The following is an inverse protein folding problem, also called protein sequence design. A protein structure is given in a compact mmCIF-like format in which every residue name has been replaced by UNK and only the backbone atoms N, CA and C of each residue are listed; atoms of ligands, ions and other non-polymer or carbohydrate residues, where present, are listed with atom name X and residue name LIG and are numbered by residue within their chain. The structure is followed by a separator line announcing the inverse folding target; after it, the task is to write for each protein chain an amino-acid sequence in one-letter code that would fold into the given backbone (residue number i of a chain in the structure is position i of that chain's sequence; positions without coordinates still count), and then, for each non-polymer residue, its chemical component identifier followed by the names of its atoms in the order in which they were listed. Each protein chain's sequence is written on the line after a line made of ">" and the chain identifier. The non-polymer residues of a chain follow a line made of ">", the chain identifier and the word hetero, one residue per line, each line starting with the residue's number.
data_IF_161354029213
#
_entry.id   IF_161354029213
#
_cell.length_a   1.000
_cell.length_b   1.000
_cell.length_c   1.000
_cell.angle_alpha   90.00
_cell.angle_beta   90.00
_cell.angle_gamma   90.00
#
_symmetry.space_group_name_H-M   'P 1'
#
loop_
_entity.id
_entity.type
_entity.pdbx_description
1 polymer ?
#
# COMPACT_ATOMS: atom_id res chain seq x y z
N UNK A 1 20.54 -9.25 -42.38
CA UNK A 1 19.26 -9.04 -41.39
C UNK A 1 19.56 -9.13 -39.91
N UNK A 2 20.77 -8.45 -39.29
CA UNK A 2 20.89 -8.68 -38.10
C UNK A 2 21.12 -7.33 -37.13
N UNK A 3 20.78 -6.15 -37.85
CA UNK A 3 20.62 -4.96 -37.23
C UNK A 3 18.87 -4.71 -36.96
N UNK A 4 17.91 -5.52 -37.33
CA UNK A 4 16.83 -5.24 -36.83
C UNK A 4 16.33 -5.95 -35.36
N UNK A 5 17.25 -7.09 -35.07
CA UNK A 5 17.05 -7.58 -33.61
C UNK A 5 17.56 -6.72 -32.79
N UNK A 6 18.99 -6.64 -32.97
CA UNK A 6 19.58 -5.24 -32.01
C UNK A 6 18.95 -3.93 -31.60
N UNK A 7 18.14 -3.63 -32.36
CA UNK A 7 17.34 -2.05 -32.08
C UNK A 7 16.03 -2.99 -31.02
N UNK A 8 15.59 -3.82 -31.36
CA UNK A 8 14.31 -4.66 -29.92
C UNK A 8 14.98 -4.62 -28.91
N UNK A 9 15.99 -5.24 -28.47
CA UNK A 9 16.29 -5.14 -27.35
C UNK A 9 16.95 -4.31 -26.79
N UNK A 10 17.36 -3.05 -27.19
CA UNK A 10 17.90 -2.28 -27.00
C UNK A 10 16.61 -0.93 -26.18
N UNK A 11 15.37 -1.15 -26.79
CA UNK A 11 13.76 -0.14 -26.68
C UNK A 11 13.58 -0.98 -25.68
N UNK A 12 13.25 -2.47 -25.33
CA UNK A 12 12.74 -2.81 -24.44
C UNK A 12 13.49 -3.05 -22.76
N UNK A 13 14.93 -3.05 -23.06
CA UNK A 13 15.58 -2.33 -21.49
C UNK A 13 15.55 -1.05 -21.28
N UNK A 14 15.49 -0.53 -22.07
CA UNK A 14 14.62 1.14 -21.88
C UNK A 14 13.75 1.31 -21.51
N UNK A 15 12.56 0.65 -22.03
CA UNK A 15 11.08 0.69 -21.79
C UNK A 15 11.09 0.15 -20.05
N UNK A 16 11.70 -1.04 -19.78
CA UNK A 16 11.85 -1.54 -18.54
C UNK A 16 12.36 -0.57 -17.09
N UNK A 17 13.23 -0.08 -17.98
CA UNK A 17 13.81 1.09 -16.68
C UNK A 17 13.03 2.19 -16.30
N UNK A 18 12.40 2.67 -17.72
CA UNK A 18 11.57 4.08 -17.50
C UNK A 18 10.13 2.98 -16.61
N UNK A 19 9.29 2.58 -16.67
CA UNK A 19 8.39 1.68 -15.97
C UNK A 19 8.52 1.59 -14.72
N UNK A 20 10.06 0.81 -13.93
CA UNK A 20 10.67 1.02 -13.00
C UNK A 20 11.13 2.06 -12.41
N UNK A 21 11.13 3.16 -13.27
CA UNK A 21 11.12 4.15 -12.79
C UNK A 21 10.27 5.39 -11.94
N UNK A 22 9.34 5.34 -13.19
CA UNK A 22 7.57 5.11 -12.91
C UNK A 22 7.10 4.61 -11.51
N UNK A 23 6.95 3.42 -11.43
CA UNK A 23 6.95 2.47 -10.32
C UNK A 23 7.22 3.50 -9.01
N UNK A 24 9.03 3.46 -9.18
CA UNK A 24 9.61 4.09 -7.65
C UNK A 24 9.25 5.08 -7.52
N UNK A 25 8.36 5.98 -8.77
CA UNK A 25 8.25 7.60 -8.21
C UNK A 25 7.13 7.91 -8.24
N UNK A 26 6.38 7.16 -8.43
CA UNK A 26 4.39 7.36 -8.07
C UNK A 26 3.73 6.40 -7.03
N UNK A 27 4.49 4.81 -7.27
CA UNK A 27 3.50 4.32 -6.43
C UNK A 27 4.32 3.54 -4.92
N UNK A 28 5.98 4.14 -4.85
CA UNK A 28 6.63 3.30 -3.64
C UNK A 28 5.90 4.56 -2.63
N UNK A 29 5.71 6.08 -2.69
CA UNK A 29 5.63 6.88 -1.76
C UNK A 29 3.99 6.65 -0.92
N UNK A 30 3.26 6.34 -1.86
CA UNK A 30 1.83 5.90 -1.31
C UNK A 30 1.62 4.50 -1.13
N UNK A 31 2.72 3.81 -0.74
CA UNK A 31 2.38 2.36 -0.44
C UNK A 31 2.99 2.64 0.59
N UNK A 32 4.08 2.77 0.82
CA UNK A 32 5.05 3.01 1.93
C UNK A 32 4.10 3.90 2.99
N UNK A 33 3.22 4.82 2.45
CA UNK A 33 2.69 5.94 3.67
C UNK A 33 1.58 4.86 3.90
N UNK A 34 0.81 4.51 3.28
CA UNK A 34 -0.84 3.49 3.35
C UNK A 34 -0.29 2.28 3.77
N UNK A 35 0.89 1.23 3.81
CA UNK A 35 1.43 0.46 4.91
C UNK A 35 1.23 0.75 6.28
N UNK A 36 2.16 2.15 6.30
CA UNK A 36 2.11 2.89 7.49
C UNK A 36 1.16 2.85 8.70
N UNK A 37 0.39 3.32 8.07
CA UNK A 37 -1.07 3.42 8.21
C UNK A 37 -1.79 2.23 8.44
N UNK A 38 -1.30 1.12 7.51
CA UNK A 38 -2.26 -0.33 7.75
C UNK A 38 -1.62 -0.71 9.07
N UNK A 39 -0.21 -1.01 9.11
CA UNK A 39 -0.08 -1.46 10.52
C UNK A 39 -0.61 -0.81 11.88
N UNK A 40 -0.41 0.33 11.56
CA UNK A 40 -1.04 1.51 12.97
C UNK A 40 -2.54 0.99 13.40
N UNK A 41 -3.20 0.82 12.26
CA UNK A 41 -5.17 0.73 12.19
C UNK A 41 -5.22 -0.51 12.75
N UNK A 42 -3.82 -1.93 12.02
CA UNK A 42 -4.63 -3.26 12.51
C UNK A 42 -3.86 -3.56 14.07
N UNK A 43 -2.40 -2.62 14.46
CA UNK A 43 -2.25 -2.31 15.83
C UNK A 43 -3.33 -2.13 16.90
N UNK A 44 -3.87 -0.78 16.46
CA UNK A 44 -4.78 0.14 17.55
C UNK A 44 -6.42 -1.55 17.35
N UNK A 45 -6.68 -2.02 16.35
CA UNK A 45 -8.07 -2.93 16.51
C UNK A 45 -7.65 -4.22 17.43
N UNK A 46 -6.52 -4.25 17.36
CA UNK A 46 -5.74 -5.61 17.90
C UNK A 46 -5.67 -5.11 19.28
N UNK A 47 -5.14 -4.10 19.80
CA UNK A 47 -5.48 -3.37 21.09
C UNK A 47 -6.95 -3.30 21.81
N UNK A 48 -7.48 -2.63 20.98
CA UNK A 48 -8.48 -2.59 21.24
C UNK A 48 -9.53 -3.87 21.64
N UNK A 49 -9.28 -4.78 20.79
CA UNK A 49 -9.76 -5.79 21.35
C UNK A 49 -9.18 -7.14 22.74
N UNK A 50 -7.97 -6.52 22.69
CA UNK A 50 -6.99 -7.05 23.61
C UNK A 50 -8.02 -6.43 25.25
N UNK A 51 -8.04 -5.03 24.99
CA UNK A 51 -8.65 -4.11 26.10
C UNK A 51 -10.12 -4.97 25.98
N UNK A 52 -10.71 -4.96 25.17
CA UNK A 52 -12.48 -5.38 25.49
C UNK A 52 -12.38 -7.04 26.05
N UNK A 53 -11.37 -8.05 25.89
CA UNK A 53 -10.91 -9.09 26.14
C UNK A 53 -10.56 -8.74 27.89
N UNK A 54 -10.06 -7.92 28.33
CA UNK A 54 -9.09 -7.52 29.47
C UNK A 54 -10.21 -6.94 30.71
N UNK A 55 -11.50 -6.29 30.00
CA UNK A 55 -12.37 -5.80 30.48
C UNK A 55 -13.31 -6.92 30.90
N UNK A 56 -13.42 -7.97 30.02
CA UNK A 56 -14.32 -9.18 30.48
C UNK A 56 -15.71 -9.59 29.49
N UNK A 57 -15.66 -7.65 28.53
CA UNK A 57 -16.90 -7.93 27.98
C UNK A 57 -16.95 -9.29 26.70
N UNK A 58 -15.77 -9.55 26.78
CA UNK A 58 -15.38 -11.07 25.63
C UNK A 58 -14.96 -12.07 26.19
N UNK A 59 -15.35 -13.09 25.66
CA UNK A 59 -15.17 -14.58 26.21
C UNK A 59 -13.56 -15.08 25.81
N UNK A 60 -13.19 -14.63 24.31
CA UNK A 60 -11.89 -15.09 24.01
C UNK A 60 -11.60 -14.19 23.01
N UNK A 61 -10.16 -13.92 22.96
CA UNK A 61 -9.46 -12.87 22.17
C UNK A 61 -9.39 -14.28 20.86
N UNK A 62 -9.84 -13.61 19.71
CA UNK A 62 -10.03 -14.34 18.44
C UNK A 62 -9.95 -13.10 17.61
N UNK A 63 -8.78 -12.94 16.73
CA UNK A 63 -8.60 -11.91 15.58
C UNK A 63 -9.71 -12.70 14.02
N UNK A 64 -10.48 -11.89 14.17
CA UNK A 64 -11.37 -12.50 12.78
C UNK A 64 -10.98 -11.73 11.81
N UNK A 65 -11.50 -12.01 10.60
CA UNK A 65 -10.87 -11.95 9.11
C UNK A 65 -11.84 -10.86 8.66
N UNK A 66 -12.96 -10.61 9.64
CA UNK A 66 -13.84 -9.25 10.00
C UNK A 66 -12.43 -8.06 9.79
N UNK A 67 -12.02 -8.45 10.65
CA UNK A 67 -10.88 -7.18 11.09
C UNK A 67 -9.74 -6.90 9.95
N UNK A 68 -9.10 -7.49 9.68
CA UNK A 68 -8.38 -8.03 8.81
C UNK A 68 -8.95 -6.85 7.39
N UNK A 69 -10.26 -7.50 6.95
CA UNK A 69 -10.58 -6.58 6.05
C UNK A 69 -10.91 -5.37 6.61
N UNK A 70 -11.56 -4.87 7.65
CA UNK A 70 -11.99 -3.42 8.18
C UNK A 70 -10.12 -2.88 8.03
N UNK A 71 -8.99 -3.15 8.89
CA UNK A 71 -7.62 -2.86 8.59
C UNK A 71 -7.21 -2.69 6.85
N UNK A 72 -7.60 -3.44 5.46
CA UNK A 72 -7.56 -3.56 4.55
C UNK A 72 -8.11 -2.47 3.59
N UNK A 73 -9.79 -2.22 4.38
CA UNK A 73 -10.11 -0.95 3.83
C UNK A 73 -9.90 0.55 4.54
N UNK A 74 -9.53 0.60 5.61
CA UNK A 74 -9.33 1.54 6.07
C UNK A 74 -7.65 2.24 5.50
N UNK A 75 -6.83 1.04 5.16
CA UNK A 75 -5.30 1.15 4.35
C UNK A 75 -6.01 1.82 2.58
N UNK A 76 -6.93 0.98 2.03
CA UNK A 76 -7.52 1.57 1.10
C UNK A 76 -7.47 2.96 0.68
N UNK A 77 -8.98 3.54 1.89
CA UNK A 77 -8.83 4.96 2.04
C UNK A 77 -8.03 6.02 1.89
N UNK A 78 -6.60 5.49 3.08
CA UNK A 78 -5.50 6.22 3.06
C UNK A 78 -4.29 6.37 1.95
N UNK A 79 -4.53 5.04 1.44
CA UNK A 79 -4.05 4.78 -0.02
C UNK A 79 -4.41 6.07 -1.28
N UNK A 80 -5.76 5.71 -0.73
CA UNK A 80 -6.40 6.97 -2.04
C UNK A 80 -6.18 8.24 -1.57
N UNK A 81 -6.11 9.08 -0.70
CA UNK A 81 -6.00 10.42 0.16
C UNK A 81 -4.35 10.41 -0.22
N UNK A 82 -3.53 9.70 -0.05
CA UNK A 82 -2.21 9.78 -0.12
C UNK A 82 -1.82 9.28 -1.69
N UNK A 83 -2.63 9.19 -2.34
CA UNK A 83 -2.49 9.34 -3.94
C UNK A 83 -3.17 10.47 -4.17
N UNK A 84 -3.88 11.08 -3.81
CA UNK A 84 -4.60 12.18 -4.27
C UNK A 84 -3.57 13.55 -3.79
N UNK A 85 -2.93 13.52 -3.10
CA UNK A 85 -2.34 14.45 -2.29
C UNK A 85 -1.20 14.66 -3.19
N UNK A 86 -0.40 13.56 -3.59
CA UNK A 86 1.09 13.51 -3.78
C UNK A 86 0.72 13.88 -5.17
N UNK A 87 -0.54 13.77 -6.03
CA UNK A 87 -0.91 14.23 -7.66
C UNK A 87 -0.99 15.61 -7.40
N UNK A 88 -1.53 16.02 -6.38
CA UNK A 88 -1.92 17.52 -6.54
C UNK A 88 -0.68 18.62 -5.66
N UNK A 89 0.09 18.12 -5.20
CA UNK A 89 1.53 18.90 -4.60
C UNK A 89 2.28 18.92 -5.94
N UNK A 90 2.35 17.72 -7.32
CA UNK A 90 3.18 17.73 -8.54
C UNK A 90 2.68 18.88 -9.90
N UNK A 91 1.47 20.08 -9.47
CA UNK A 91 0.44 20.93 -10.24
C UNK A 91 1.33 22.16 -9.50
N UNK A 92 1.29 22.31 -8.68
CA UNK A 92 1.50 23.83 -8.40
C UNK A 92 2.98 24.28 -8.17
#
# INVERSE_FOLDING_TARGET
>A
MRGVVVTKVGVEKQKKNNLLNLFRKYLYKPITGGVFGYLIFLFLISVSKYLGYLIGNRESFQIDITDLLLSLLGFAFIFTIKMKENTKEKVS
#
